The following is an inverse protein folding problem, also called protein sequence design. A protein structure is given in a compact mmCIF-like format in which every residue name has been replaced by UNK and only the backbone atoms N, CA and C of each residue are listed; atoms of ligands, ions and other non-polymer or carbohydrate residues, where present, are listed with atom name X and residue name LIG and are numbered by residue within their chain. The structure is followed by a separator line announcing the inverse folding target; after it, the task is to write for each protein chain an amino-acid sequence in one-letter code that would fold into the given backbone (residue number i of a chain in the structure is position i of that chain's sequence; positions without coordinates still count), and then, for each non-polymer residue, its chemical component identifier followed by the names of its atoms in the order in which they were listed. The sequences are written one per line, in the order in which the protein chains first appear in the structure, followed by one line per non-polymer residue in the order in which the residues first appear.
data_IF_558893869345
#
_entry.id   IF_558893869345
#
_cell.length_a   1.000
_cell.length_b   1.000
_cell.length_c   1.000
_cell.angle_alpha   90.00
_cell.angle_beta   90.00
_cell.angle_gamma   90.00
#
_symmetry.space_group_name_H-M   'P 1'
#
loop_
_entity.id
_entity.type
_entity.pdbx_description
1 polymer ?
#
# COMPACT_ATOMS: atom_id res chain seq x y z
N UNK A 1 -1.31 17.18 -1.00
CA UNK A 1 -0.11 16.27 -1.54
C UNK A 1 0.35 14.75 -0.42
N UNK A 2 0.27 14.96 0.84
CA UNK A 2 0.22 14.17 1.80
C UNK A 2 -1.22 13.05 2.17
N UNK A 3 -1.94 13.74 1.85
CA UNK A 3 -3.69 13.02 1.55
C UNK A 3 -3.44 12.36 0.71
N UNK A 4 -2.83 12.74 -0.85
CA UNK A 4 -2.94 12.14 -2.15
C UNK A 4 -2.27 10.20 -2.01
N UNK A 5 -1.39 10.64 -1.63
CA UNK A 5 -0.27 9.78 -1.24
C UNK A 5 -1.27 8.58 -0.05
N UNK A 6 -1.70 8.82 0.80
CA UNK A 6 -2.81 8.43 1.51
C UNK A 6 -3.90 7.15 0.63
N UNK A 7 -4.20 8.45 -0.28
CA UNK A 7 -5.44 7.27 -0.88
C UNK A 7 -4.78 6.31 -1.92
N UNK A 8 -3.70 6.72 -2.32
CA UNK A 8 -3.14 6.00 -3.30
C UNK A 8 -2.70 4.41 -2.65
N UNK A 9 -1.95 4.80 -1.73
CA UNK A 9 -1.94 3.89 -0.19
C UNK A 9 -3.13 2.61 0.02
N UNK A 10 -4.19 3.93 -0.07
CA UNK A 10 -5.32 2.68 0.21
C UNK A 10 -5.80 1.54 -0.89
N UNK A 11 -5.45 1.87 -2.13
CA UNK A 11 -5.70 1.32 -3.56
C UNK A 11 -4.95 0.22 -3.76
N UNK A 12 -3.96 0.28 -2.64
CA UNK A 12 -2.83 -1.21 -2.63
C UNK A 12 -3.17 -2.09 -1.61
N UNK A 13 -3.56 -1.59 -0.55
CA UNK A 13 -3.66 -2.52 0.67
C UNK A 13 -4.56 -3.70 0.71
N UNK A 14 -4.05 -4.69 1.05
CA UNK A 14 -4.86 -6.37 0.90
C UNK A 14 -5.59 -6.14 2.75
N UNK A 15 -6.94 -6.09 1.88
CA UNK A 15 -7.76 -6.10 3.13
C UNK A 15 -8.25 -8.09 3.41
N UNK A 16 -7.76 -8.45 4.53
CA UNK A 16 -8.12 -9.78 5.02
C UNK A 16 -9.62 -9.82 5.66
N UNK A 17 -10.53 -11.13 5.29
CA UNK A 17 -11.69 -11.51 5.99
C UNK A 17 -11.78 -11.04 7.42
N UNK A 18 -10.24 -11.03 7.97
CA UNK A 18 -10.19 -10.66 9.48
C UNK A 18 -10.20 -9.36 10.10
N UNK A 19 -10.27 -8.37 9.05
CA UNK A 19 -10.45 -6.97 9.25
C UNK A 19 -8.99 -6.79 9.21
N UNK A 20 -7.64 -7.54 9.54
CA UNK A 20 -6.99 -7.19 8.95
C UNK A 20 -6.26 -6.44 7.73
N UNK A 21 -5.86 -5.46 7.54
CA UNK A 21 -5.00 -4.93 6.66
C UNK A 21 -3.27 -5.11 6.06
N UNK A 22 -2.98 -5.64 5.27
CA UNK A 22 -1.65 -6.36 5.00
C UNK A 22 -1.04 -5.16 3.91
N UNK A 23 0.17 -4.92 3.72
CA UNK A 23 1.20 -4.58 3.11
C UNK A 23 1.96 -5.67 2.40
N UNK A 24 1.60 -6.13 0.73
CA UNK A 24 2.29 -6.63 0.33
C UNK A 24 4.02 -6.05 0.26
N UNK A 25 4.61 -6.85 -0.15
CA UNK A 25 6.25 -6.90 -0.21
C UNK A 25 6.43 -6.44 -1.51
N UNK A 26 5.66 -6.75 -3.12
CA UNK A 26 6.19 -6.09 -4.05
C UNK A 26 4.51 -6.63 -4.88
N UNK A 27 4.73 -5.86 -6.29
CA UNK A 27 3.56 -5.88 -7.28
C UNK A 27 4.10 -6.69 -7.94
N UNK A 28 3.81 -7.58 -9.03
CA UNK A 28 3.94 -8.50 -10.27
C UNK A 28 3.54 -8.16 -11.55
N UNK A 29 3.75 -8.12 -12.88
CA UNK A 29 2.99 -8.35 -13.74
C UNK A 29 3.00 -9.83 -13.60
N UNK A 30 1.34 -10.02 -13.88
CA UNK A 30 0.81 -11.81 -14.36
C UNK A 30 1.33 -12.46 -15.19
N UNK A 31 2.33 -13.43 -14.89
CA UNK A 31 3.06 -13.82 -16.05
C UNK A 31 2.41 -13.95 -17.40
N UNK A 32 1.30 -14.44 -17.32
CA UNK A 32 0.49 -14.39 -18.86
C UNK A 32 0.07 -13.50 -19.19
N UNK A 33 0.21 -12.05 -18.84
CA UNK A 33 0.27 -10.75 -19.48
C UNK A 33 1.49 -9.70 -19.64
N UNK A 34 2.11 -10.46 -18.98
CA UNK A 34 3.55 -10.26 -19.91
C UNK A 34 4.00 -9.19 -21.02
N UNK A 35 3.57 -10.27 -22.15
CA UNK A 35 4.18 -9.69 -23.42
C UNK A 35 2.68 -8.48 -23.88
N UNK A 36 1.53 -8.18 -22.99
CA UNK A 36 0.75 -7.25 -22.87
C UNK A 36 1.43 -5.77 -22.48
N UNK A 37 2.11 -6.06 -21.17
CA UNK A 37 2.62 -5.05 -20.75
C UNK A 37 4.05 -4.37 -21.57
N UNK A 38 4.53 -5.43 -22.20
CA UNK A 38 5.90 -5.38 -23.21
C UNK A 38 5.54 -4.40 -24.28
N UNK A 39 4.41 -4.59 -24.89
CA UNK A 39 3.90 -4.07 -25.68
C UNK A 39 3.34 -2.61 -25.32
N UNK A 40 2.53 -2.54 -24.03
CA UNK A 40 1.71 -1.58 -23.82
C UNK A 40 2.00 -0.79 -22.62
N UNK A 41 3.39 -0.25 -21.67
CA UNK A 41 3.87 -0.55 -20.84
C UNK A 41 2.08 0.19 -19.79
N UNK A 42 2.24 -0.14 -18.41
CA UNK A 42 1.19 0.37 -17.29
C UNK A 42 -0.33 0.19 -18.12
N UNK A 43 -0.46 -1.05 -18.75
CA UNK A 43 -1.48 -1.75 -19.20
C UNK A 43 -2.17 -2.56 -18.33
N UNK A 44 -1.20 -3.40 -17.54
CA UNK A 44 -1.63 -4.78 -16.67
C UNK A 44 -1.69 -4.50 -14.95
N UNK A 45 -2.96 -4.37 -14.34
CA UNK A 45 -2.86 -4.65 -13.43
C UNK A 45 -2.17 -5.46 -12.33
N UNK A 46 -1.26 -5.12 -11.48
CA UNK A 46 -0.14 -5.67 -10.82
C UNK A 46 -0.74 -6.79 -9.77
N UNK A 47 -0.39 -7.59 -9.78
CA UNK A 47 -0.79 -9.15 -8.64
C UNK A 47 0.52 -8.40 -7.64
N UNK A 48 -0.16 -8.72 -6.17
CA UNK A 48 0.51 -8.50 -4.53
C UNK A 48 0.90 -9.95 -4.96
N UNK A 49 2.80 -10.42 -4.11
CA UNK A 49 3.63 -11.26 -4.50
C UNK A 49 4.74 -10.82 -3.40
N UNK A 50 5.68 -12.08 -3.06
CA UNK A 50 6.12 -12.08 -2.00
C UNK A 50 5.40 -12.80 -1.14
N UNK A 51 6.58 -12.28 0.33
CA UNK A 51 6.21 -12.79 1.99
C UNK A 51 4.84 -11.68 2.52
N UNK A 52 3.53 -12.52 2.90
CA UNK A 52 2.57 -11.79 3.31
C UNK A 52 2.24 -12.69 4.66
N UNK A 53 2.75 -11.41 6.06
CA UNK A 53 2.66 -10.45 6.00
C UNK A 53 4.64 -10.08 5.81
N UNK A 54 5.01 -8.98 5.31
CA UNK A 54 6.09 -8.39 5.29
C UNK A 54 6.62 -7.93 6.02
N UNK A 55 7.14 -8.06 6.98
CA UNK A 55 7.65 -7.13 8.27
C UNK A 55 7.65 -6.06 8.47
N UNK A 56 9.12 -5.64 7.67
CA UNK A 56 9.52 -4.04 7.02
C UNK A 56 8.55 -3.36 6.75
N UNK A 57 7.88 -3.80 5.51
CA UNK A 57 6.56 -3.14 4.52
C UNK A 57 5.72 -2.69 5.80
N UNK A 58 5.12 -3.57 6.29
CA UNK A 58 4.10 -3.84 7.26
C UNK A 58 4.55 -2.75 8.85
N UNK A 59 6.12 -3.30 9.25
CA UNK A 59 6.21 -2.09 10.18
C UNK A 59 5.71 -0.42 10.01
N UNK A 60 6.61 -0.20 8.52
CA UNK A 60 6.49 1.31 7.85
C UNK A 60 5.22 1.44 8.07
N UNK A 61 4.30 0.68 7.50
CA UNK A 61 2.73 1.13 7.16
C UNK A 61 1.85 1.43 8.95
N UNK A 62 2.72 0.95 9.81
CA UNK A 62 1.95 0.98 11.07
C UNK A 62 2.57 2.41 11.29
N UNK A 63 3.82 2.21 11.08
CA UNK A 63 4.56 3.78 11.82
C UNK A 63 3.72 4.95 10.94
N UNK A 64 3.98 4.75 9.86
CA UNK A 64 3.05 6.06 8.81
C UNK A 64 1.44 6.43 10.13
N UNK A 65 0.71 5.34 10.14
CA UNK A 65 -0.65 5.73 10.70
C UNK A 65 -0.47 6.29 12.25
N UNK A 66 0.51 5.59 13.00
CA UNK A 66 0.82 6.19 13.99
C UNK A 66 1.32 7.55 14.03
N UNK A 67 2.27 7.89 13.06
CA UNK A 67 2.85 9.74 13.00
C UNK A 67 1.49 10.64 12.24
N UNK A 68 0.81 9.62 11.86
CA UNK A 68 -0.29 10.35 10.76
C UNK A 68 -1.34 10.80 12.25
N UNK A 69 -1.66 9.98 13.11
CA UNK A 69 -2.46 10.75 14.13
C UNK A 69 -2.02 10.86 15.24
N UNK A 70 -0.41 11.07 15.56
CA UNK A 70 -0.06 11.94 16.35
C UNK A 70 0.39 13.83 15.33
N UNK A 71 0.22 13.63 14.17
CA UNK A 71 0.41 14.76 13.95
C UNK A 71 -0.72 15.29 13.90
N UNK A 72 -1.93 14.48 13.40
CA UNK A 72 -3.05 14.89 13.77
C UNK A 72 -3.73 15.82 14.95
N UNK A 73 -3.22 14.71 16.26
CA UNK A 73 -3.09 15.36 17.64
C UNK A 73 -2.80 16.20 17.71
N UNK A 74 -1.77 16.73 17.18
CA UNK A 74 -0.42 18.10 17.50
C UNK A 74 -1.32 19.30 16.55
N UNK A 75 -1.91 19.11 15.37
CA UNK A 75 -2.48 20.10 14.57
C UNK A 75 -3.87 20.47 15.15
N UNK A 76 -4.80 19.76 16.06
CA UNK A 76 -5.91 19.91 16.86
C UNK A 76 -5.87 20.45 18.38
N UNK A 77 -4.21 20.45 18.59
CA UNK A 77 -4.16 20.70 20.22
C UNK A 77 -3.51 22.41 20.39
N UNK A 78 -3.34 22.98 18.61
CA UNK A 78 -2.78 24.29 18.60
C UNK A 78 -4.25 25.21 18.48
N UNK A 79 -5.22 24.85 18.07
CA UNK A 79 -6.29 25.85 17.75
C UNK A 79 -6.72 25.76 19.21
#
# INVERSE_FOLDING_TARGET
QVQEYREALEGILIREKSGIVLMPELYAVPPEKVDEEYENPHSVDRIPVGKLPHLWGQSLYVLSCLLSEVIGFCIVGEL
#
